data_IF_193579811286
#
_entry.id   IF_193579811286
#
_cell.length_a   1.000
_cell.length_b   1.000
_cell.length_c   1.000
_cell.angle_alpha   90.00
_cell.angle_beta   90.00
_cell.angle_gamma   90.00
#
_symmetry.space_group_name_H-M   'P 1'
#
loop_
_entity.id
_entity.type
_entity.pdbx_description
1 polymer ?
#
# COMPACT_ATOMS: atom_id res chain seq x y z
N UNK A 1 31.13 -21.74 6.25
CA UNK A 1 30.85 -21.17 5.28
C UNK A 1 29.90 -20.64 5.49
N UNK A 2 29.32 -19.46 5.28
CA UNK A 2 27.69 -18.96 5.41
C UNK A 2 27.31 -19.07 4.25
N UNK A 3 26.13 -19.85 4.28
CA UNK A 3 25.02 -19.40 2.91
C UNK A 3 24.40 -18.04 3.06
N UNK A 4 24.89 -17.68 2.18
CA UNK A 4 24.03 -16.45 1.64
C UNK A 4 22.78 -16.70 1.20
N UNK A 5 21.53 -16.39 2.01
CA UNK A 5 20.43 -17.03 1.90
C UNK A 5 19.80 -16.06 0.72
N UNK A 6 19.14 -17.00 -0.37
CA UNK A 6 18.89 -16.38 -2.04
C UNK A 6 17.63 -15.38 -2.01
N UNK A 7 17.20 -14.41 -0.94
CA UNK A 7 16.32 -13.44 -1.09
C UNK A 7 17.20 -12.05 -0.36
N UNK A 8 17.75 -11.45 0.03
CA UNK A 8 17.78 -9.78 0.03
C UNK A 8 17.43 -9.14 -1.15
N UNK A 9 16.28 -9.04 -1.92
CA UNK A 9 15.45 -8.31 -2.76
C UNK A 9 15.94 -6.43 -2.12
N UNK A 10 16.86 -6.02 -2.23
CA UNK A 10 17.42 -4.83 -2.25
C UNK A 10 17.04 -4.03 -2.96
N UNK A 11 15.47 -4.06 -3.17
CA UNK A 11 14.25 -3.05 -3.88
C UNK A 11 13.26 -3.60 -2.80
N UNK A 12 12.97 -2.29 -2.18
CA UNK A 12 11.81 -2.07 -1.42
C UNK A 12 11.08 -1.10 -2.25
N UNK A 13 11.27 -0.28 -2.84
CA UNK A 13 10.27 0.77 -3.67
C UNK A 13 9.79 0.10 -4.68
N UNK A 14 8.62 -0.60 -4.88
CA UNK A 14 7.67 -1.54 -5.90
C UNK A 14 6.86 0.12 -6.38
N UNK A 15 6.99 0.12 -7.64
CA UNK A 15 6.23 1.69 -8.14
C UNK A 15 4.67 0.62 -8.32
N UNK A 16 3.83 1.53 -8.00
CA UNK A 16 2.37 0.91 -8.36
C UNK A 16 2.00 0.63 -10.10
N UNK A 17 1.74 -0.37 -10.33
CA UNK A 17 1.02 -0.25 -11.74
C UNK A 17 0.28 0.55 -12.63
N UNK A 18 0.27 1.73 -13.20
CA UNK A 18 -0.39 2.73 -13.27
C UNK A 18 -1.78 2.65 -13.85
N UNK A 19 -2.28 1.10 -14.66
CA UNK A 19 -3.42 0.15 -15.06
C UNK A 19 -3.98 -0.04 -13.57
N UNK A 20 -3.73 -0.53 -12.69
CA UNK A 20 -3.99 -0.78 -11.64
C UNK A 20 -4.39 0.18 -10.65
N UNK A 21 -3.49 1.28 -10.59
CA UNK A 21 -3.82 2.61 -9.75
C UNK A 21 -4.90 3.18 -10.41
N UNK A 22 -4.97 3.45 -11.75
CA UNK A 22 -6.29 4.45 -12.25
C UNK A 22 -7.43 3.74 -12.14
N UNK A 23 -7.66 2.48 -12.40
CA UNK A 23 -8.95 1.35 -11.70
C UNK A 23 -9.53 1.84 -10.46
N UNK A 24 -8.29 1.90 -9.35
CA UNK A 24 -8.58 2.66 -8.04
C UNK A 24 -9.32 3.61 -8.03
N UNK A 25 -8.25 4.26 -8.53
CA UNK A 25 -8.65 5.93 -8.31
C UNK A 25 -9.84 6.71 -8.99
N UNK A 26 -10.07 5.70 -10.31
CA UNK A 26 -11.48 6.11 -10.75
C UNK A 26 -12.66 5.70 -9.14
N UNK A 27 -12.87 4.76 -8.81
CA UNK A 27 -13.60 4.37 -7.84
C UNK A 27 -13.27 5.29 -6.32
N UNK A 28 -12.48 5.42 -5.90
CA UNK A 28 -12.11 6.46 -4.71
C UNK A 28 -11.87 7.82 -4.64
N UNK A 29 -11.05 8.10 -5.83
CA UNK A 29 -11.14 9.25 -6.18
C UNK A 29 -9.65 9.92 -4.90
N UNK A 30 -8.47 9.45 -4.97
CA UNK A 30 -7.47 9.49 -3.82
C UNK A 30 -7.26 10.80 -3.96
N UNK A 31 -6.93 11.84 -3.19
CA UNK A 31 -6.45 13.07 -2.57
C UNK A 31 -5.00 13.27 -2.35
N UNK A 32 -4.24 11.82 -1.88
CA UNK A 32 -2.82 12.17 -1.57
C UNK A 32 -2.20 10.62 -1.72
N UNK A 33 -1.19 10.44 -1.99
CA UNK A 33 -0.69 8.99 -1.88
C UNK A 33 0.58 9.48 -0.80
N UNK A 34 0.10 8.23 0.21
CA UNK A 34 0.96 8.55 1.65
C UNK A 34 2.59 7.91 1.74
N UNK A 35 2.75 7.32 0.45
CA UNK A 35 4.39 7.09 0.53
C UNK A 35 4.56 7.08 -1.26
N UNK A 36 5.45 7.94 -1.21
CA UNK A 36 6.05 8.09 -2.78
C UNK A 36 7.10 9.22 -2.97
N UNK A 37 7.37 9.20 -4.11
CA UNK A 37 8.58 10.13 -4.18
C UNK A 37 8.19 10.71 -5.69
N UNK A 38 8.84 12.18 -5.68
CA UNK A 38 8.59 13.34 -7.33
C UNK A 38 8.41 12.67 -8.06
N UNK A 39 9.47 11.13 -8.48
CA UNK A 39 9.22 10.64 -9.69
C UNK A 39 8.15 9.62 -10.08
N UNK A 40 7.40 9.23 -8.94
CA UNK A 40 6.47 7.77 -8.58
C UNK A 40 5.27 8.05 -7.75
N UNK A 41 5.08 9.41 -7.57
CA UNK A 41 3.97 9.70 -6.68
C UNK A 41 2.60 9.57 -7.82
N UNK A 42 1.41 8.99 -7.36
CA UNK A 42 0.18 8.52 -8.31
C UNK A 42 -0.94 9.73 -7.86
N UNK A 43 -0.61 10.37 -6.53
CA UNK A 43 -1.86 11.85 -6.65
C UNK A 43 -0.82 13.25 -6.72
N UNK A 44 -1.11 14.38 -6.78
CA UNK A 44 -0.61 15.47 -7.21
C UNK A 44 -0.71 15.78 -5.76
N UNK A 45 -0.73 15.28 -4.48
CA UNK A 45 -0.43 15.17 -3.31
C UNK A 45 0.17 14.26 -2.89
N UNK A 46 1.26 13.97 -2.09
CA UNK A 46 1.62 12.99 -1.85
C UNK A 46 2.65 13.34 -0.68
N UNK A 47 3.47 12.04 0.27
CA UNK A 47 4.48 12.56 1.25
C UNK A 47 5.59 11.56 0.86
N UNK A 48 7.07 12.44 1.03
CA UNK A 48 7.91 11.96 0.45
C UNK A 48 8.34 10.99 1.92
N UNK A 49 9.72 10.35 1.59
CA UNK A 49 11.08 9.44 2.94
C UNK A 49 10.99 11.10 3.74
N UNK A 50 11.09 12.45 3.61
CA UNK A 50 11.56 13.33 4.34
C UNK A 50 10.48 13.88 4.74
N UNK A 51 9.23 14.02 4.32
CA UNK A 51 8.23 14.33 5.24
C UNK A 51 7.45 13.52 6.57
N UNK A 52 8.19 11.79 6.62
CA UNK A 52 7.93 11.11 7.70
C UNK A 52 6.26 10.80 7.68
N UNK A 53 5.67 10.29 6.53
CA UNK A 53 4.22 9.98 6.73
C UNK A 53 3.83 9.72 7.91
N UNK A 54 5.08 8.58 8.69
CA UNK A 54 4.06 7.90 9.94
C UNK A 54 4.07 8.69 10.72
N UNK A 55 4.89 10.15 11.07
CA UNK A 55 4.91 10.92 11.91
C UNK A 55 3.68 11.71 11.63
N UNK A 56 2.99 12.06 10.60
CA UNK A 56 1.46 12.80 10.67
C UNK A 56 0.55 12.05 10.66
N UNK A 57 -0.16 13.22 10.69
CA UNK A 57 -1.88 12.58 11.66
C UNK A 57 -3.05 12.90 9.80
N UNK A 58 -3.09 11.16 9.46
CA UNK A 58 -3.13 11.11 8.65
C UNK A 58 -4.98 11.27 8.58
N UNK A 59 -5.77 11.12 9.62
CA UNK A 59 -7.29 12.02 9.80
C UNK A 59 -7.13 13.01 9.51
N UNK A 60 -6.54 14.08 9.27
CA UNK A 60 -6.39 15.24 9.28
C UNK A 60 -6.52 15.29 7.55
N UNK A 61 -5.84 14.88 6.85
CA UNK A 61 -6.66 14.89 5.11
C UNK A 61 -8.13 14.44 4.91
N UNK A 62 -8.47 15.58 4.17
CA UNK A 62 -9.83 15.57 4.25
C UNK A 62 -10.21 14.76 2.37
N UNK A 63 -10.54 13.54 3.02
CA UNK A 63 -10.65 12.39 1.11
C UNK A 63 -9.77 11.41 1.35
N UNK A 64 -10.02 10.64 -0.06
CA UNK A 64 -9.68 8.91 0.16
C UNK A 64 -7.88 8.97 0.07
N UNK A 65 -7.75 8.08 0.59
CA UNK A 65 -5.75 7.84 0.79
C UNK A 65 -5.52 6.63 0.08
N UNK A 66 -4.01 7.03 -0.80
CA UNK A 66 -3.84 5.59 -1.10
C UNK A 66 -2.24 5.56 -0.58
N UNK A 67 -1.70 4.15 -0.20
CA UNK A 67 -0.48 3.52 0.16
C UNK A 67 -0.24 2.71 -0.66
N UNK A 68 1.02 2.78 -1.11
CA UNK A 68 1.63 1.42 -1.49
C UNK A 68 2.98 1.66 -0.81
N UNK A 69 3.32 1.25 0.58
CA UNK A 69 4.61 1.57 1.16
C UNK A 69 5.66 0.50 0.42
N UNK A 70 6.89 0.93 1.30
CA UNK A 70 8.20 0.25 1.20
C UNK A 70 7.56 -1.24 1.87
N UNK A 71 7.99 -2.92 0.77
CA UNK A 71 7.45 -3.66 1.47
C UNK A 71 9.21 -4.66 2.09
N UNK A 72 9.62 -3.85 3.00
CA UNK A 72 10.66 -4.27 4.10
C UNK A 72 10.18 -4.25 5.28
N UNK A 73 10.96 -4.67 6.21
CA UNK A 73 10.86 -4.81 7.84
C UNK A 73 9.82 -3.85 8.47
N UNK A 74 9.58 -2.51 7.92
CA UNK A 74 8.76 -1.39 8.79
C UNK A 74 7.49 -1.88 8.08
N UNK A 75 7.12 -2.69 7.44
CA UNK A 75 5.52 -2.74 6.59
C UNK A 75 4.73 -2.74 7.82
N UNK A 76 5.11 -3.75 8.71
CA UNK A 76 3.94 -3.51 9.99
C UNK A 76 3.73 -2.26 10.61
N UNK A 77 4.58 -1.75 10.63
CA UNK A 77 4.28 -0.22 10.83
C UNK A 77 3.33 0.69 10.44
N UNK A 78 3.74 0.80 8.69
CA UNK A 78 2.41 0.75 7.78
C UNK A 78 0.85 0.74 7.79
N UNK A 79 1.15 -0.79 7.78
CA UNK A 79 -0.20 -1.53 8.25
C UNK A 79 -1.12 -0.71 9.60
N UNK A 80 -0.53 -0.87 10.61
CA UNK A 80 -1.14 -0.24 11.92
C UNK A 80 -1.16 0.97 11.92
N UNK A 81 -0.38 1.81 11.85
CA UNK A 81 -0.74 3.57 10.73
C UNK A 81 -1.83 3.82 10.01
N UNK A 82 -2.49 2.93 9.28
CA UNK A 82 -3.59 2.91 8.53
C UNK A 82 -4.68 2.29 9.27
N UNK A 83 -4.42 1.32 9.83
CA UNK A 83 -5.77 0.45 11.02
C UNK A 83 -6.04 2.29 11.58
N UNK A 84 -4.70 2.34 12.79
CA UNK A 84 -4.84 3.57 13.63
C UNK A 84 -5.65 4.90 13.11
N UNK A 85 -4.77 5.07 11.58
CA UNK A 85 -5.54 6.24 11.10
C UNK A 85 -7.16 6.31 10.59
N UNK A 86 -7.61 5.29 10.65
CA UNK A 86 -8.68 4.84 9.71
C UNK A 86 -10.06 4.68 10.69
N UNK A 87 -9.75 4.18 12.13
CA UNK A 87 -10.89 4.56 13.48
C UNK A 87 -10.82 6.02 13.73
N UNK A 88 -10.40 7.28 13.04
CA UNK A 88 -10.44 8.44 13.23
C UNK A 88 -10.78 9.21 12.58
N UNK A 89 -11.06 8.66 10.98
CA UNK A 89 -11.40 9.29 9.95
C UNK A 89 -12.52 8.28 9.56
N UNK A 90 -13.69 9.43 8.37
CA UNK A 90 -14.47 8.14 7.76
C UNK A 90 -14.12 7.58 6.62
N UNK A 91 -13.09 8.76 6.09
CA UNK A 91 -12.66 8.49 4.53
C UNK A 91 -11.85 6.86 4.37
N UNK A 92 -11.62 6.62 3.17
CA UNK A 92 -11.51 5.30 2.59
C UNK A 92 -9.89 5.43 3.32
N UNK A 93 -9.12 4.32 3.57
CA UNK A 93 -7.99 4.02 2.76
C UNK A 93 -7.50 2.93 2.63
N UNK A 94 -6.39 2.97 1.30
CA UNK A 94 -6.38 2.07 0.39
C UNK A 94 -5.00 1.44 0.37
N UNK A 95 -4.37 0.24 0.43
CA UNK A 95 -3.38 -0.17 0.47
C UNK A 95 -3.20 -1.29 -0.39
N UNK A 96 -2.11 -1.45 -1.30
CA UNK A 96 -1.35 -2.06 -2.29
C UNK A 96 -0.21 -3.03 -1.18
N UNK A 97 -0.55 -4.39 -0.89
CA UNK A 97 0.54 -4.55 0.36
C UNK A 97 0.93 -6.39 -0.34
N UNK A 98 2.00 -6.88 -0.12
CA UNK A 98 2.11 -8.02 -0.46
C UNK A 98 0.92 -8.86 0.75
N UNK A 99 0.20 -10.09 -0.04
CA UNK A 99 -0.42 -10.62 0.84
C UNK A 99 -0.22 -11.52 1.54
N UNK A 100 0.73 -11.02 2.66
CA UNK A 100 1.45 -12.38 3.81
C UNK A 100 0.48 -12.05 4.91
N UNK A 101 -0.51 -13.49 4.90
CA UNK A 101 -1.68 -13.75 5.62
C UNK A 101 -1.21 -14.47 6.60
N UNK A 102 0.08 -14.64 7.14
CA UNK A 102 0.30 -15.45 8.34
C UNK A 102 1.56 -14.46 8.84
N UNK A 103 1.50 -13.26 9.36
CA UNK A 103 1.69 -12.18 10.25
C UNK A 103 1.05 -11.42 10.96
N UNK A 104 1.77 -11.46 12.16
CA UNK A 104 1.11 -10.50 12.97
C UNK A 104 0.32 -9.43 12.48
N UNK A 105 0.71 -8.75 11.68
CA UNK A 105 0.27 -6.87 11.26
C UNK A 105 -0.56 -7.71 10.58
N UNK A 106 -1.10 -7.96 9.84
CA UNK A 106 -1.94 -9.23 9.09
C UNK A 106 -2.82 -9.24 9.78
N UNK A 107 -3.14 -10.01 11.35
CA UNK A 107 -3.85 -10.39 11.97
C UNK A 107 -4.55 -9.75 13.27
N UNK A 108 -3.31 -8.54 13.05
CA UNK A 108 -3.87 -7.63 14.41
C UNK A 108 -4.57 -6.53 13.49
N UNK A 109 -4.08 -6.37 12.59
CA UNK A 109 -4.93 -5.01 11.56
C UNK A 109 -5.66 -4.90 10.88
N UNK A 110 -6.00 -6.42 9.95
CA UNK A 110 -5.79 -6.48 8.60
C UNK A 110 -7.42 -7.07 9.13
N UNK A 111 -7.02 -8.62 9.23
CA UNK A 111 -7.96 -9.35 9.69
C UNK A 111 -9.26 -9.10 10.04
N UNK A 112 -10.74 -9.47 9.94
CA UNK A 112 -11.98 -8.43 10.37
C UNK A 112 -12.16 -7.13 10.57
N UNK A 113 -11.19 -6.42 9.56
CA UNK A 113 -11.05 -4.86 10.09
C UNK A 113 -11.08 -4.22 8.79
N UNK A 114 -10.70 -5.24 8.07
CA UNK A 114 -10.60 -4.01 6.15
C UNK A 114 -10.92 -5.14 5.36
N UNK A 115 -11.53 -4.32 4.38
CA UNK A 115 -12.10 -5.35 3.25
C UNK A 115 -10.88 -5.46 2.28
N UNK A 116 -10.81 -7.00 1.96
CA UNK A 116 -9.59 -7.23 1.40
C UNK A 116 -10.02 -8.32 -0.10
N UNK A 117 -9.03 -7.24 -0.89
CA UNK A 117 -9.01 -7.40 -2.02
C UNK A 117 -7.84 -8.94 -2.55
N UNK A 118 -7.73 -9.86 -3.15
CA UNK A 118 -6.67 -10.61 -3.49
C UNK A 118 -6.87 -10.09 -5.11
N UNK A 119 -5.44 -10.20 -5.34
CA UNK A 119 -5.37 -10.06 -7.04
C UNK A 119 -5.04 -11.16 -7.73
N UNK A 120 -5.62 -11.82 -8.71
CA UNK A 120 -5.25 -12.68 -9.51
C UNK A 120 -4.24 -12.79 -10.10
N UNK A 121 -3.37 -13.56 -9.89
CA UNK A 121 -1.85 -13.26 -10.47
C UNK A 121 -0.81 -12.93 -9.65
N UNK A 122 0.35 -12.43 -9.88
CA UNK A 122 1.76 -11.65 -9.97
C UNK A 122 1.37 -10.61 -10.45
N UNK A 123 1.47 -9.56 -10.09
CA UNK A 123 1.41 -8.23 -10.25
C UNK A 123 2.95 -7.79 -10.69
N UNK A 124 2.95 -7.17 -12.18
CA UNK A 124 4.38 -6.71 -12.56
C UNK A 124 4.29 -5.07 -11.93
N UNK A 125 4.88 -5.12 -10.92
CA UNK A 125 5.66 -3.40 -10.52
C UNK A 125 6.02 -2.31 -11.19
N UNK A 126 5.85 -1.45 -11.40
CA UNK A 126 6.80 -0.51 -12.25
C UNK A 126 7.77 -0.08 -11.64
N UNK A 127 8.97 -0.01 -13.03
CA UNK A 127 10.07 0.71 -12.43
C UNK A 127 10.17 2.02 -13.02
N UNK A 128 10.23 3.00 -12.73
CA UNK A 128 10.58 4.30 -13.58
C UNK A 128 9.67 4.47 -14.95
N UNK A 129 8.06 4.00 -14.31
CA UNK A 129 7.18 3.89 -15.21
C UNK A 129 6.92 2.73 -16.37
N UNK A 130 8.12 1.93 -16.32
CA UNK A 130 8.33 0.76 -17.08
C UNK A 130 7.79 -0.58 -16.45
N UNK A 131 7.01 -1.70 -16.79
CA UNK A 131 6.60 -2.55 -16.52
C UNK A 131 7.83 -3.86 -15.74
N UNK A 132 8.14 -4.07 -14.65
CA UNK A 132 9.22 -4.89 -14.47
C UNK A 132 8.78 -6.47 -14.16
N UNK A 133 9.39 -7.52 -13.78
CA UNK A 133 9.16 -8.78 -13.60
C UNK A 133 7.95 -9.12 -12.93
N UNK A 134 7.51 -10.06 -12.99
CA UNK A 134 6.46 -10.76 -12.00
C UNK A 134 6.97 -10.78 -10.57
N UNK A 135 6.06 -9.91 -9.59
CA UNK A 135 6.34 -9.84 -8.43
C UNK A 135 6.15 -11.58 -7.66
N UNK A 136 7.79 -11.76 -6.67
CA UNK A 136 7.71 -13.01 -6.25
C UNK A 136 6.94 -13.32 -5.17
N UNK A 137 5.86 -12.72 -4.89
CA UNK A 137 4.68 -12.54 -3.79
C UNK A 137 3.62 -12.57 -4.38
N UNK A 138 2.57 -12.78 -3.13
CA UNK A 138 0.97 -12.56 -3.74
C UNK A 138 0.38 -11.09 -3.42
N UNK A 139 -0.08 -9.97 -3.97
CA UNK A 139 -0.51 -9.26 -3.83
C UNK A 139 -1.99 -8.87 -3.55
N UNK A 140 -2.46 -7.86 -2.63
CA UNK A 140 -3.96 -7.71 -1.55
C UNK A 140 -3.85 -6.01 -2.14
N UNK A 141 -4.98 -5.87 -1.93
CA UNK A 141 -5.96 -4.45 -2.28
C UNK A 141 -6.34 -4.44 -0.18
N UNK A 142 -6.07 -3.85 0.37
CA UNK A 142 -6.69 -3.84 1.74
C UNK A 142 -7.20 -2.44 2.20
N UNK A 143 -8.57 -2.39 2.15
CA UNK A 143 -9.38 -0.94 2.52
C UNK A 143 -10.28 -1.13 3.72
N UNK A 144 -9.78 -0.15 4.22
CA UNK A 144 -10.27 0.42 5.91
C UNK A 144 -11.48 1.79 5.16
N UNK A 145 -12.90 1.09 6.27
CA UNK A 145 -13.79 2.30 5.96
C UNK A 145 -14.42 2.57 4.28
N UNK A 146 -14.76 1.37 3.97
CA UNK A 146 -15.58 1.40 2.47
C UNK A 146 -16.56 0.18 2.62
N UNK A 147 -17.74 0.44 2.46
CA UNK A 147 -19.17 -0.42 2.87
C UNK A 147 -19.49 -0.88 1.80
N UNK A 148 -18.81 -0.82 0.62
CA UNK A 148 -19.23 -1.34 -0.99
C UNK A 148 -18.57 -2.32 -1.45
N UNK A 149 -18.37 -3.84 -1.49
CA UNK A 149 -17.20 -4.64 -2.05
C UNK A 149 -17.48 -4.53 -3.80
N UNK A 150 -16.56 -4.79 -4.26
CA UNK A 150 -15.73 -4.75 -5.30
C UNK A 150 -16.68 -6.14 -6.38
N UNK A 151 -16.93 -5.99 -7.52
CA UNK A 151 -17.87 -6.46 -7.85
C UNK A 151 -16.89 -6.80 -9.45
#
# INVERSE_FOLDING_TARGET
>A
MLNKGIFSSDKDDWETPQKLFEKLNDRYHFVIDLAATSKNAKCKNYYTVEDDALSKDWSKVNGPKWLNPPYGRQLGLWVKKAYISSIKCKDPIVLLIPARTDTSYWHEYIFYKAHIDFLRGRLKFEHNGSAGDSAPFPSAIVTYNFDTPWL
#
